data_IF_580305261571
#
_entry.id   IF_580305261571
#
_cell.length_a   1.000
_cell.length_b   1.000
_cell.length_c   1.000
_cell.angle_alpha   90.00
_cell.angle_beta   90.00
_cell.angle_gamma   90.00
#
_symmetry.space_group_name_H-M   'P 1'
#
loop_
_entity.id
_entity.type
_entity.pdbx_description
1 polymer ?
#
# COMPACT_ATOMS: atom_id res chain seq x y z
N UNK A 1 26.07 -27.73 61.60
CA UNK A 1 27.35 -28.11 60.16
C UNK A 1 26.82 -27.25 58.76
N UNK A 2 27.48 -26.13 59.02
CA UNK A 2 29.20 -25.88 58.40
C UNK A 2 29.62 -27.16 57.27
N UNK A 3 29.53 -26.88 55.75
CA UNK A 3 30.38 -25.90 55.28
C UNK A 3 29.30 -25.43 53.95
N UNK A 4 29.67 -24.04 53.09
CA UNK A 4 30.00 -23.31 52.46
C UNK A 4 30.37 -23.74 51.32
N UNK A 5 30.43 -23.27 49.53
CA UNK A 5 30.92 -22.85 48.72
C UNK A 5 30.02 -22.63 47.17
N UNK A 6 29.74 -21.45 47.45
CA UNK A 6 30.20 -20.43 46.40
C UNK A 6 30.39 -21.06 45.28
N UNK A 7 29.78 -20.33 43.99
CA UNK A 7 30.37 -20.84 42.57
C UNK A 7 29.12 -19.23 41.50
N UNK A 8 29.45 -18.16 42.50
CA UNK A 8 29.33 -17.53 41.72
C UNK A 8 30.07 -17.33 40.37
N UNK A 9 29.21 -16.29 39.66
CA UNK A 9 30.40 -15.67 38.35
C UNK A 9 30.16 -17.03 37.41
N UNK A 10 29.77 -16.89 36.10
CA UNK A 10 29.37 -17.20 34.83
C UNK A 10 28.46 -15.80 33.80
N UNK A 11 28.43 -15.07 34.04
CA UNK A 11 27.60 -13.99 33.72
C UNK A 11 28.59 -12.65 33.36
N UNK A 12 29.62 -13.03 32.18
CA UNK A 12 30.33 -11.69 31.68
C UNK A 12 31.31 -12.11 30.89
N UNK A 13 31.08 -12.12 29.42
CA UNK A 13 32.50 -12.39 28.40
C UNK A 13 31.90 -12.06 27.10
N UNK A 14 31.00 -11.01 27.07
CA UNK A 14 30.94 -10.73 25.26
C UNK A 14 30.35 -9.26 25.61
N UNK A 15 31.60 -8.57 26.12
CA UNK A 15 31.25 -6.94 25.90
C UNK A 15 32.52 -5.91 25.72
N UNK A 16 33.43 -6.89 25.69
CA UNK A 16 34.57 -6.13 25.45
C UNK A 16 35.80 -6.19 23.73
N UNK A 17 35.47 -5.70 23.10
CA UNK A 17 36.12 -5.38 21.94
C UNK A 17 35.19 -3.76 21.27
N UNK A 18 35.29 -2.98 21.38
CA UNK A 18 34.79 -1.93 20.56
C UNK A 18 34.47 -0.71 21.35
N UNK A 19 35.43 -0.42 22.10
CA UNK A 19 35.83 0.81 22.64
C UNK A 19 36.68 1.75 22.61
N UNK A 20 38.04 1.13 21.61
CA UNK A 20 38.98 1.77 21.54
C UNK A 20 38.59 1.99 19.93
N UNK A 21 38.37 3.00 19.98
CA UNK A 21 38.64 4.01 18.14
C UNK A 21 37.17 4.87 17.89
N UNK A 22 37.06 5.64 18.79
CA UNK A 22 36.01 7.15 18.93
C UNK A 22 37.13 8.01 18.11
N UNK A 23 37.96 7.79 17.47
CA UNK A 23 38.68 9.41 17.20
C UNK A 23 37.45 10.28 16.43
N UNK A 24 37.78 11.50 16.77
CA UNK A 24 36.75 12.68 16.30
C UNK A 24 36.10 12.70 15.36
N UNK A 25 34.68 12.23 15.78
CA UNK A 25 33.67 12.41 14.54
C UNK A 25 33.82 14.20 14.50
N UNK A 26 33.94 14.61 13.66
CA UNK A 26 33.96 15.32 12.81
C UNK A 26 32.51 15.55 12.22
N UNK A 27 31.53 17.00 13.04
CA UNK A 27 30.36 16.49 12.53
C UNK A 27 30.05 16.67 11.21
N UNK A 28 29.31 15.43 10.38
CA UNK A 28 29.39 15.84 9.09
C UNK A 28 28.41 16.81 8.98
N UNK A 29 28.63 17.41 7.39
CA UNK A 29 28.16 18.73 7.28
C UNK A 29 26.80 17.96 6.20
N UNK A 30 25.85 19.16 6.85
CA UNK A 30 23.97 18.75 6.00
C UNK A 30 24.46 17.95 4.97
N UNK A 31 25.73 18.68 4.02
CA UNK A 31 25.61 18.29 2.38
C UNK A 31 26.03 16.62 2.68
N UNK A 32 27.05 16.42 3.16
CA UNK A 32 27.35 15.35 3.35
C UNK A 32 26.70 13.93 4.05
N UNK A 33 25.51 14.52 4.67
CA UNK A 33 24.75 14.03 5.47
C UNK A 33 23.52 13.35 4.05
N UNK A 34 23.10 14.14 3.46
CA UNK A 34 22.31 14.44 2.51
C UNK A 34 23.00 13.84 1.28
N UNK A 35 24.40 13.33 0.66
CA UNK A 35 24.91 12.94 -0.46
C UNK A 35 25.14 11.34 0.35
N UNK A 36 25.21 11.17 1.83
CA UNK A 36 25.83 9.67 2.30
C UNK A 36 24.24 9.17 1.81
N UNK A 37 22.90 9.68 2.81
CA UNK A 37 21.74 9.06 2.67
C UNK A 37 21.62 9.06 0.89
N UNK A 38 21.61 9.55 0.17
CA UNK A 38 20.87 9.68 -1.21
C UNK A 38 22.07 7.87 -1.98
N UNK A 39 23.30 7.99 -1.59
CA UNK A 39 24.19 7.00 -1.83
C UNK A 39 24.48 5.87 -1.20
N UNK A 40 23.49 5.44 -0.47
CA UNK A 40 22.77 4.74 0.75
C UNK A 40 21.40 4.31 0.41
N UNK A 41 21.15 4.88 -0.60
CA UNK A 41 19.31 4.58 -1.11
C UNK A 41 19.65 3.05 -2.13
N UNK A 42 21.00 3.50 -3.37
CA UNK A 42 21.70 2.71 -4.17
C UNK A 42 22.38 1.53 -3.43
N UNK A 43 23.43 1.82 -2.34
CA UNK A 43 24.71 1.00 -1.89
C UNK A 43 23.66 -0.13 -1.24
N UNK A 44 23.89 -1.37 -1.47
CA UNK A 44 23.83 -2.31 -0.24
C UNK A 44 24.36 -2.20 1.23
N UNK A 45 23.32 -2.17 2.29
CA UNK A 45 24.06 -2.45 3.28
C UNK A 45 23.42 -3.64 3.82
N UNK A 46 24.92 -4.55 4.80
CA UNK A 46 24.71 -5.74 5.02
C UNK A 46 23.15 -5.54 6.16
N UNK A 47 22.59 -6.59 6.93
CA UNK A 47 21.44 -6.67 7.71
C UNK A 47 21.88 -6.36 8.85
N UNK A 48 21.27 -5.52 9.52
CA UNK A 48 21.53 -4.90 10.84
C UNK A 48 22.07 -6.09 12.51
N UNK A 49 21.40 -7.22 12.42
CA UNK A 49 21.37 -8.03 12.83
C UNK A 49 20.79 -9.83 12.34
N UNK A 50 21.89 -10.45 12.23
CA UNK A 50 21.81 -11.83 12.06
C UNK A 50 21.33 -12.59 12.95
N UNK A 51 19.91 -12.82 13.48
CA UNK A 51 19.48 -13.91 14.31
C UNK A 51 18.44 -14.90 13.32
N UNK A 52 18.83 -16.08 13.60
CA UNK A 52 17.87 -17.27 12.87
C UNK A 52 16.31 -17.28 13.37
N UNK A 53 16.25 -16.30 14.07
CA UNK A 53 14.73 -16.56 14.77
C UNK A 53 13.89 -15.37 14.25
N UNK A 54 14.48 -14.40 13.28
CA UNK A 54 13.74 -13.50 12.79
C UNK A 54 13.99 -13.71 11.35
N UNK A 55 14.46 -14.51 10.86
CA UNK A 55 14.28 -15.32 9.19
C UNK A 55 13.45 -16.64 9.49
N UNK A 56 12.68 -16.81 10.29
CA UNK A 56 11.91 -18.44 10.15
C UNK A 56 10.68 -18.01 9.36
N UNK A 57 10.78 -18.61 8.49
CA UNK A 57 9.51 -18.11 7.27
C UNK A 57 8.51 -19.32 7.92
N UNK A 58 7.15 -18.78 8.35
CA UNK A 58 6.30 -19.73 8.28
C UNK A 58 5.77 -20.45 6.69
N UNK A 59 6.23 -21.75 6.89
CA UNK A 59 5.53 -22.27 5.34
C UNK A 59 3.84 -22.74 5.51
N UNK A 60 3.04 -21.70 5.02
CA UNK A 60 1.79 -22.04 5.00
C UNK A 60 1.67 -23.51 4.04
N UNK A 61 0.98 -24.51 4.08
CA UNK A 61 0.59 -25.50 3.43
C UNK A 61 0.21 -24.97 1.92
N UNK A 62 0.84 -25.75 0.78
CA UNK A 62 1.32 -25.13 -0.44
C UNK A 62 -0.52 -24.61 -0.72
N UNK A 63 -1.29 -25.97 -0.38
CA UNK A 63 -2.64 -25.88 -0.85
C UNK A 63 -3.44 -24.79 -0.53
N UNK A 64 -3.20 -24.02 0.77
CA UNK A 64 -3.91 -22.82 1.46
C UNK A 64 -2.76 -21.60 0.55
N UNK A 65 -2.14 -21.58 0.36
CA UNK A 65 -1.24 -20.85 -0.38
C UNK A 65 -1.54 -20.44 -1.85
N UNK A 66 -2.79 -21.00 -2.84
CA UNK A 66 -3.00 -20.61 -4.07
C UNK A 66 -4.63 -20.30 -3.73
N UNK A 67 -5.21 -20.54 -3.01
CA UNK A 67 -6.35 -20.30 -2.77
C UNK A 67 -6.34 -18.88 -2.33
N UNK A 68 -5.35 -17.96 -1.34
CA UNK A 68 -5.73 -16.80 -1.55
C UNK A 68 -4.96 -15.99 -2.24
N UNK A 69 -3.80 -16.57 -3.32
CA UNK A 69 -3.69 -15.97 -4.86
C UNK A 69 -4.95 -15.93 -5.91
N UNK A 70 -6.22 -17.34 -5.72
CA UNK A 70 -6.92 -16.89 -6.56
C UNK A 70 -7.93 -16.41 -6.14
N UNK A 71 -8.02 -15.84 -4.85
CA UNK A 71 -9.27 -15.28 -4.07
C UNK A 71 -8.47 -13.55 -4.61
N UNK A 72 -7.25 -13.03 -4.24
CA UNK A 72 -6.73 -11.63 -4.76
C UNK A 72 -6.87 -11.52 -6.39
N UNK A 73 -6.64 -12.60 -6.92
CA UNK A 73 -6.88 -12.31 -8.28
C UNK A 73 -8.52 -12.13 -8.91
N UNK A 74 -9.17 -13.35 -8.48
CA UNK A 74 -10.78 -13.03 -8.25
C UNK A 74 -11.18 -11.57 -7.66
N UNK A 75 -10.53 -11.29 -6.65
CA UNK A 75 -10.84 -9.88 -6.32
C UNK A 75 -10.89 -9.08 -7.17
N UNK A 76 -9.41 -8.63 -7.65
CA UNK A 76 -9.27 -7.70 -8.91
C UNK A 76 -9.67 -7.57 -10.07
N UNK A 77 -9.95 -9.22 -10.58
CA UNK A 77 -11.00 -9.46 -11.73
C UNK A 77 -12.33 -8.99 -11.69
N UNK A 78 -13.34 -9.46 -10.20
CA UNK A 78 -14.56 -9.04 -10.09
C UNK A 78 -14.53 -7.35 -10.20
N UNK A 79 -13.58 -6.71 -9.14
CA UNK A 79 -13.59 -5.57 -9.09
C UNK A 79 -13.48 -4.08 -10.33
N UNK A 80 -12.25 -5.19 -11.69
CA UNK A 80 -12.38 -4.65 -12.74
C UNK A 80 -13.13 -4.50 -13.52
N UNK A 81 -14.61 -5.77 -13.02
CA UNK A 81 -15.67 -6.26 -14.67
C UNK A 81 -16.61 -5.25 -13.63
N UNK A 82 -16.74 -4.56 -12.70
CA UNK A 82 -17.68 -4.25 -11.95
C UNK A 82 -17.41 -2.62 -12.36
N UNK A 83 -16.84 -2.62 -12.04
CA UNK A 83 -15.93 -1.18 -12.81
C UNK A 83 -16.35 -0.72 -13.97
N UNK A 84 -16.03 -1.62 -15.03
CA UNK A 84 -16.09 -1.81 -16.80
C UNK A 84 -17.58 -1.60 -16.42
N UNK A 85 -18.51 -2.28 -15.91
CA UNK A 85 -19.83 -2.38 -15.85
C UNK A 85 -20.81 -1.15 -15.43
N UNK A 86 -19.82 -0.47 -14.77
CA UNK A 86 -20.56 0.72 -14.25
C UNK A 86 -20.32 2.08 -15.09
N UNK A 87 -19.04 2.14 -16.02
CA UNK A 87 -18.74 3.06 -16.74
C UNK A 87 -18.77 2.91 -18.08
N UNK A 88 -18.87 2.17 -18.31
CA UNK A 88 -19.05 0.96 -19.71
C UNK A 88 -17.30 0.83 -20.59
N UNK A 89 -17.42 0.28 -21.78
CA UNK A 89 -16.67 -0.79 -22.53
C UNK A 89 -15.30 0.54 -22.36
N UNK A 90 -16.32 1.37 -22.91
CA UNK A 90 -14.82 2.51 -23.47
C UNK A 90 -13.56 3.17 -22.87
N UNK A 91 -14.18 3.10 -21.27
CA UNK A 91 -13.38 3.66 -20.01
C UNK A 91 -12.22 2.49 -19.96
N UNK A 92 -11.77 1.23 -20.40
CA UNK A 92 -11.13 0.44 -20.30
C UNK A 92 -9.56 0.37 -20.29
N UNK A 93 -9.25 1.77 -21.21
CA UNK A 93 -8.07 2.31 -21.92
C UNK A 93 -7.25 3.06 -20.82
N UNK A 94 -8.42 4.31 -20.18
CA UNK A 94 -8.09 4.99 -18.66
C UNK A 94 -8.17 4.04 -17.51
N UNK A 95 -8.72 2.96 -17.37
CA UNK A 95 -8.15 1.91 -16.34
C UNK A 95 -7.11 1.72 -16.71
N UNK A 96 -6.83 0.92 -17.38
CA UNK A 96 -5.23 0.31 -17.56
C UNK A 96 -4.42 1.67 -17.17
N UNK A 97 -4.40 2.74 -18.11
CA UNK A 97 -3.41 3.85 -17.49
C UNK A 97 -3.85 4.35 -16.55
N UNK A 98 -4.33 4.34 -15.14
CA UNK A 98 -4.38 4.74 -14.14
C UNK A 98 -3.83 4.08 -12.83
N UNK A 99 -4.39 2.25 -13.50
CA UNK A 99 -3.61 1.04 -12.52
C UNK A 99 -2.06 0.93 -13.16
N UNK A 100 -1.38 1.65 -13.88
CA UNK A 100 -0.41 1.43 -14.39
C UNK A 100 0.60 1.58 -13.04
N UNK A 101 0.71 3.03 -12.93
CA UNK A 101 1.60 3.88 -11.55
C UNK A 101 1.55 2.79 -10.70
N UNK A 102 0.14 2.70 -9.80
CA UNK A 102 0.34 1.79 -8.39
C UNK A 102 0.87 0.31 -8.79
N UNK A 103 0.77 -0.25 -10.09
CA UNK A 103 1.31 -1.47 -10.37
C UNK A 103 2.54 -1.69 -10.69
N UNK A 104 2.84 -0.76 -11.00
CA UNK A 104 4.40 -0.71 -11.16
C UNK A 104 5.16 -0.52 -9.68
N UNK A 105 4.40 0.40 -9.21
CA UNK A 105 5.16 0.62 -7.79
C UNK A 105 4.86 -0.67 -6.92
N UNK A 106 3.86 -1.08 -7.28
CA UNK A 106 3.73 -2.55 -6.50
C UNK A 106 4.78 -3.57 -6.68
N UNK A 107 5.41 -3.41 -8.25
CA UNK A 107 6.20 -4.77 -8.76
C UNK A 107 7.18 -4.35 -8.55
N UNK A 108 7.89 -2.70 -8.08
CA UNK A 108 9.17 -2.59 -7.56
C UNK A 108 8.94 -2.21 -6.29
N UNK A 109 8.07 -2.65 -5.45
CA UNK A 109 8.30 -2.70 -4.19
C UNK A 109 8.74 -4.32 -3.85
N UNK A 110 7.86 -5.40 -4.05
CA UNK A 110 8.04 -6.56 -4.39
C UNK A 110 9.46 -6.89 -4.63
N UNK A 111 9.94 -6.11 -5.61
CA UNK A 111 11.45 -6.50 -6.04
C UNK A 111 12.96 -6.20 -5.38
N UNK A 112 11.97 -5.18 -4.82
CA UNK A 112 13.33 -4.45 -3.88
C UNK A 112 13.51 -5.06 -2.53
N UNK A 113 12.27 -5.78 -2.01
CA UNK A 113 12.47 -6.53 -0.49
C UNK A 113 13.13 -7.91 -0.81
N UNK A 114 14.43 -7.61 -0.08
CA UNK A 114 15.28 -8.71 -0.39
C UNK A 114 15.97 -10.00 1.44
N UNK A 115 15.57 -8.75 2.11
CA UNK A 115 16.22 -9.15 3.39
C UNK A 115 14.86 -10.38 3.59
N UNK A 116 13.75 -10.13 3.84
CA UNK A 116 12.40 -10.85 4.35
C UNK A 116 10.90 -10.40 3.40
N UNK A 117 11.45 -11.63 2.49
CA UNK A 117 10.21 -11.59 1.72
C UNK A 117 9.50 -12.14 1.79
N UNK A 118 7.98 -10.86 1.88
CA UNK A 118 6.94 -11.26 1.97
C UNK A 118 6.25 -12.74 1.53
N UNK A 119 5.52 -12.93 1.62
CA UNK A 119 4.56 -14.62 0.60
C UNK A 119 4.04 -13.16 -0.14
N UNK A 120 4.36 -13.57 -1.92
CA UNK A 120 3.67 -12.59 -2.72
C UNK A 120 1.84 -12.90 -2.79
N UNK A 121 1.56 -14.51 -2.31
CA UNK A 121 -0.02 -14.56 -2.26
C UNK A 121 -0.68 -13.60 -1.21
N UNK A 122 -0.09 -12.91 -0.25
CA UNK A 122 -0.65 -12.48 0.63
C UNK A 122 -0.75 -11.01 0.39
N UNK A 123 0.21 -10.69 -0.46
CA UNK A 123 0.49 -9.43 -1.04
C UNK A 123 -0.56 -9.11 -2.09
N UNK A 124 -1.07 -10.14 -3.03
CA UNK A 124 -1.94 -10.21 -4.21
C UNK A 124 -3.29 -10.07 -3.75
N UNK A 125 -3.73 -10.62 -2.23
CA UNK A 125 -4.23 -10.92 -1.67
C UNK A 125 -5.24 -9.44 -0.83
N UNK A 126 -4.48 -8.86 -0.42
CA UNK A 126 -3.99 -7.54 0.24
C UNK A 126 -4.49 -6.63 -0.53
N UNK A 127 -3.80 -6.29 -1.75
CA UNK A 127 -4.09 -6.09 -3.13
C UNK A 127 -5.28 -5.53 -3.63
N UNK A 128 -6.02 -7.08 -3.84
CA UNK A 128 -7.31 -7.17 -4.12
C UNK A 128 -8.13 -6.95 -3.66
N UNK A 129 -8.19 -7.45 -1.48
CA UNK A 129 -8.82 -6.70 -0.85
C UNK A 129 -9.21 -5.18 -0.64
N UNK A 130 -7.43 -4.47 -1.15
CA UNK A 130 -7.66 -2.46 -1.31
C UNK A 130 -8.63 -2.39 -2.23
N UNK A 131 -8.57 -2.92 -3.92
CA UNK A 131 -9.32 -2.57 -5.05
C UNK A 131 -10.96 -2.75 -4.34
N UNK A 132 -11.26 -4.32 -3.71
CA UNK A 132 -12.58 -4.08 -3.04
C UNK A 132 -13.36 -2.93 -2.64
N UNK A 133 -12.47 -2.90 -1.08
CA UNK A 133 -12.60 -1.56 -0.67
C UNK A 133 -12.87 -0.30 -0.92
N UNK A 134 -12.04 0.13 -1.84
CA UNK A 134 -11.66 1.38 -2.85
C UNK A 134 -13.59 1.18 -3.76
N UNK A 135 -13.83 0.12 -4.10
CA UNK A 135 -14.72 -0.14 -4.98
C UNK A 135 -16.14 0.14 -4.38
N UNK A 136 -15.96 -0.47 -2.83
CA UNK A 136 -17.22 -0.24 -2.02
C UNK A 136 -16.91 1.14 -1.68
N UNK A 137 -16.33 1.71 -1.54
CA UNK A 137 -15.71 3.32 -0.70
C UNK A 137 -16.74 4.07 -1.79
N UNK A 138 -16.09 4.05 -2.86
CA UNK A 138 -16.64 5.10 -3.95
C UNK A 138 -18.45 4.58 -4.34
N UNK A 139 -18.75 3.61 -4.38
CA UNK A 139 -20.17 3.26 -4.68
C UNK A 139 -20.98 3.99 -3.38
N UNK A 140 -20.35 3.48 -2.08
CA UNK A 140 -20.81 3.58 -1.03
C UNK A 140 -21.40 5.34 -1.44
N UNK A 141 -20.28 6.27 -1.50
CA UNK A 141 -20.25 7.83 -1.14
C UNK A 141 -21.06 8.71 -2.47
N UNK A 142 -21.28 7.51 -3.98
CA UNK A 142 -21.58 8.32 -5.09
C UNK A 142 -22.82 7.84 -4.69
N UNK A 143 -23.60 7.23 -3.74
CA UNK A 143 -25.25 7.07 -3.77
C UNK A 143 -25.43 8.50 -2.16
N UNK A 144 -24.49 8.89 -1.77
CA UNK A 144 -25.17 9.88 -0.75
C UNK A 144 -25.28 11.33 -1.19
N UNK A 145 -26.04 12.05 -0.95
CA UNK A 145 -25.58 13.67 -1.22
C UNK A 145 -25.01 14.25 -0.77
N UNK A 146 -23.66 14.31 -0.04
CA UNK A 146 -22.87 15.00 0.44
C UNK A 146 -22.63 16.06 0.27
N UNK A 147 -22.56 16.55 -1.48
CA UNK A 147 -22.76 18.06 -1.78
C UNK A 147 -21.12 18.56 -1.44
N UNK A 148 -21.13 19.49 -0.70
CA UNK A 148 -19.98 20.75 -0.30
C UNK A 148 -19.05 19.37 0.95
N UNK A 149 -19.69 18.74 1.44
CA UNK A 149 -19.02 17.88 2.51
C UNK A 149 -18.72 16.56 2.24
N UNK A 150 -18.42 16.08 0.55
CA UNK A 150 -17.71 14.91 0.00
C UNK A 150 -16.70 15.10 0.37
N UNK A 151 -15.71 16.31 -0.03
CA UNK A 151 -14.05 15.79 0.80
C UNK A 151 -13.80 15.32 1.84
N UNK A 152 -14.77 15.86 2.81
CA UNK A 152 -14.61 16.02 4.45
C UNK A 152 -14.73 14.42 4.93
N UNK A 153 -15.82 13.87 4.03
CA UNK A 153 -16.48 12.69 4.27
C UNK A 153 -15.11 11.56 3.50
N UNK A 154 -14.73 11.75 2.23
CA UNK A 154 -13.32 10.87 2.30
C UNK A 154 -12.40 10.89 3.00
N UNK A 155 -12.45 12.46 3.67
CA UNK A 155 -10.55 12.20 4.41
C UNK A 155 -10.77 11.53 5.57
N UNK A 156 -12.24 11.17 5.90
CA UNK A 156 -12.38 10.03 7.45
C UNK A 156 -12.60 8.86 6.92
N UNK A 157 -13.03 8.74 5.53
CA UNK A 157 -13.97 6.97 5.06
C UNK A 157 -12.52 6.79 4.36
N UNK A 158 -11.68 7.12 3.82
CA UNK A 158 -10.47 6.70 3.22
C UNK A 158 -9.60 5.84 3.54
N UNK A 159 -9.43 6.15 4.88
CA UNK A 159 -8.13 5.51 5.96
C UNK A 159 -9.08 4.33 6.09
N UNK A 160 -10.16 4.56 6.88
CA UNK A 160 -10.92 3.19 7.53
C UNK A 160 -11.19 2.74 6.26
N UNK A 161 -11.59 3.03 5.24
CA UNK A 161 -11.59 1.62 4.34
C UNK A 161 -10.15 1.17 3.62
N UNK A 162 -8.98 1.94 4.06
CA UNK A 162 -7.92 1.23 3.76
C UNK A 162 -7.16 0.79 5.14
N UNK A 163 -7.55 0.71 6.03
CA UNK A 163 -7.10 0.02 7.35
C UNK A 163 -7.55 -1.34 7.23
N UNK A 164 -9.42 -1.17 7.12
CA UNK A 164 -10.53 -2.90 6.94
C UNK A 164 -9.17 -3.69 6.57
N UNK A 165 -9.00 -3.86 5.43
CA UNK A 165 -8.33 -4.84 4.70
C UNK A 165 -7.25 -5.25 5.66
N UNK A 166 -6.60 -4.98 6.02
CA UNK A 166 -5.44 -4.68 6.54
C UNK A 166 -5.64 -5.62 8.02
N UNK A 167 -6.44 -4.64 8.56
CA UNK A 167 -7.06 -5.66 9.83
C UNK A 167 -7.64 -7.08 9.75
N UNK A 168 -8.32 -7.32 8.67
CA UNK A 168 -9.02 -7.85 8.22
C UNK A 168 -7.86 -9.53 8.16
N UNK A 169 -6.45 -9.19 7.27
CA UNK A 169 -5.29 -10.00 7.08
C UNK A 169 -5.22 -10.25 8.31
N UNK A 170 -4.60 -9.39 9.33
CA UNK A 170 -4.03 -9.52 10.30
C UNK A 170 -5.19 -10.07 11.91
N UNK A 171 -6.49 -10.00 11.66
CA UNK A 171 -7.37 -10.73 12.34
C UNK A 171 -7.31 -12.35 12.18
N UNK A 172 -7.34 -12.49 10.45
CA UNK A 172 -7.57 -13.58 10.36
C UNK A 172 -6.24 -14.98 11.22
N UNK A 173 -7.30 -15.91 11.67
CA UNK A 173 -6.25 -17.00 12.21
C UNK A 173 -5.28 -17.70 10.96
N UNK A 174 -5.28 -17.87 9.57
CA UNK A 174 -4.63 -18.20 8.95
C UNK A 174 -3.69 -17.14 8.39
N UNK A 175 -3.89 -15.59 8.38
CA UNK A 175 -2.87 -14.78 7.39
C UNK A 175 -2.35 -14.20 8.56
N UNK A 176 -2.78 -14.04 9.90
CA UNK A 176 -2.47 -13.31 10.90
C UNK A 176 -1.01 -14.22 11.52
N UNK A 177 -0.90 -15.09 11.42
CA UNK A 177 0.62 -15.93 11.24
C UNK A 177 1.62 -15.40 10.90
N UNK A 178 1.49 -14.88 9.50
CA UNK A 178 2.43 -14.21 9.07
C UNK A 178 2.89 -12.52 9.40
N UNK A 179 2.15 -11.84 9.68
CA UNK A 179 1.86 -10.72 10.70
C UNK A 179 2.83 -11.31 11.95
N UNK A 180 4.45 -10.68 11.41
CA UNK A 180 5.76 -11.32 12.53
C UNK A 180 6.23 -9.70 13.43
N UNK A 181 6.46 -9.27 12.38
CA UNK A 181 7.04 -8.28 12.20
C UNK A 181 5.88 -6.61 12.19
N UNK A 182 6.69 -5.24 12.57
CA UNK A 182 6.17 -4.04 12.15
C UNK A 182 6.26 -3.53 10.58
N UNK A 183 7.37 -4.03 10.31
CA UNK A 183 7.65 -3.87 8.51
C UNK A 183 6.65 -4.68 7.87
N UNK A 184 6.04 -5.77 8.64
CA UNK A 184 4.89 -6.55 7.01
C UNK A 184 3.68 -5.65 7.10
N UNK A 185 3.26 -4.72 8.16
CA UNK A 185 2.60 -3.82 8.50
C UNK A 185 2.13 -3.16 7.30
N UNK A 186 3.66 -2.11 7.20
CA UNK A 186 3.78 -1.49 6.30
C UNK A 186 3.96 -2.13 4.83
N UNK A 187 4.73 -3.13 4.53
CA UNK A 187 4.67 -3.61 3.12
C UNK A 187 2.83 -4.54 2.70
N UNK A 188 2.18 -5.00 3.72
CA UNK A 188 0.78 -5.48 3.35
C UNK A 188 0.00 -3.91 3.40
N UNK A 189 0.02 -3.08 3.98
CA UNK A 189 -0.55 -1.69 4.09
C UNK A 189 -0.16 -0.90 3.02
N UNK A 190 1.07 -1.21 2.30
CA UNK A 190 1.52 -0.44 1.01
C UNK A 190 0.36 -1.30 0.18
N UNK A 191 0.90 -2.52 -0.54
CA UNK A 191 -0.09 -3.43 -0.79
C UNK A 191 -1.94 -3.14 -1.21
N UNK A 192 -2.22 -2.88 0.24
CA UNK A 192 -3.78 -2.19 0.11
C UNK A 192 -4.33 -1.16 -0.24
N UNK A 193 -3.17 -0.27 -0.04
CA UNK A 193 -3.46 1.23 -0.65
C UNK A 193 -2.99 0.97 -1.59
N UNK A 194 -1.83 0.66 -3.05
CA UNK A 194 -1.92 0.53 -4.20
C UNK A 194 -3.55 0.09 -4.66
N UNK A 195 -3.43 -1.68 -4.29
CA UNK A 195 -5.12 -1.64 -4.60
C UNK A 195 -6.19 -0.66 -4.58
N UNK A 196 -6.25 -0.09 -2.99
CA UNK A 196 -7.12 1.17 -3.22
C UNK A 196 -6.82 2.43 -4.16
N UNK A 197 -5.86 2.82 -4.44
CA UNK A 197 -5.25 3.98 -5.38
C UNK A 197 -5.82 3.61 -6.59
N UNK A 198 -5.74 2.35 -7.25
CA UNK A 198 -6.11 1.94 -8.67
C UNK A 198 -7.91 2.13 -8.60
N UNK A 199 -8.22 1.75 -7.94
CA UNK A 199 -10.14 2.28 -7.79
C UNK A 199 -10.16 4.02 -7.72
N UNK A 200 -9.60 4.14 -6.76
CA UNK A 200 -9.78 5.97 -6.75
C UNK A 200 -9.44 6.53 -7.65
N UNK A 201 -8.24 6.18 -8.23
CA UNK A 201 -8.07 6.98 -9.59
C UNK A 201 -9.16 6.78 -11.07
N UNK A 202 -9.51 5.88 -11.46
CA UNK A 202 -10.87 5.22 -11.76
C UNK A 202 -11.84 6.02 -12.37
N UNK A 203 -12.17 6.04 -10.49
CA UNK A 203 -13.31 7.15 -10.20
C UNK A 203 -13.28 8.78 -10.35
N UNK A 204 -12.18 9.12 -9.76
CA UNK A 204 -11.40 10.47 -10.21
C UNK A 204 -11.62 10.93 -11.88
N UNK A 205 -11.17 9.60 -12.42
CA UNK A 205 -11.06 10.09 -14.12
C UNK A 205 -12.80 9.95 -14.60
N UNK A 206 -13.23 9.03 -14.09
CA UNK A 206 -14.84 9.20 -14.86
C UNK A 206 -15.45 10.28 -14.81
N UNK A 207 -15.65 10.71 -13.36
CA UNK A 207 -16.31 11.68 -12.81
C UNK A 207 -15.38 12.84 -13.78
N UNK A 208 -14.18 13.09 -13.82
CA UNK A 208 -13.39 14.31 -14.62
C UNK A 208 -14.07 14.35 -16.25
N UNK A 209 -14.07 12.99 -16.81
CA UNK A 209 -14.42 12.83 -18.16
C UNK A 209 -15.88 12.81 -18.41
N UNK A 210 -16.79 12.67 -17.49
CA UNK A 210 -18.14 12.95 -17.38
C UNK A 210 -18.62 14.83 -17.06
N UNK A 211 -17.56 15.37 -16.31
CA UNK A 211 -18.01 16.83 -16.28
C UNK A 211 -17.22 17.30 -17.70
N UNK A 212 -16.45 17.08 -18.25
CA UNK A 212 -16.13 17.35 -19.43
C UNK A 212 -16.99 17.19 -20.58
N UNK A 213 -18.00 16.15 -20.56
CA UNK A 213 -18.54 15.81 -21.49
C UNK A 213 -20.18 16.67 -21.15
N UNK A 214 -20.40 17.13 -20.35
CA UNK A 214 -21.41 18.12 -20.01
C UNK A 214 -20.97 19.59 -20.46
N UNK A 215 -19.29 19.68 -20.09
CA UNK A 215 -18.71 21.17 -20.58
C UNK A 215 -18.53 21.20 -22.25
N UNK A 216 -18.89 19.94 -23.06
CA UNK A 216 -18.91 20.24 -24.53
C UNK A 216 -20.40 20.26 -24.73
N UNK A 217 -21.53 19.45 -24.10
CA UNK A 217 -22.77 19.82 -24.43
C UNK A 217 -22.75 21.61 -24.04
N UNK A 218 -22.35 21.81 -22.67
CA UNK A 218 -23.29 23.11 -22.44
C UNK A 218 -22.36 24.52 -23.24
N UNK A 219 -21.86 24.20 -23.87
CA UNK A 219 -20.98 25.11 -24.70
C UNK A 219 -21.96 25.21 -26.23
N UNK A 220 -22.08 24.45 -26.56
CA UNK A 220 -23.51 24.81 -27.90
C UNK A 220 -24.99 25.60 -27.08
N UNK A 221 -25.46 25.01 -26.05
CA UNK A 221 -26.52 25.82 -25.50
C UNK A 221 -26.22 27.37 -24.99
N UNK A 222 -25.18 27.41 -24.20
CA UNK A 222 -24.80 28.08 -24.19
C UNK A 222 -24.30 29.46 -25.02
N UNK A 223 -23.87 29.10 -26.08
CA UNK A 223 -23.71 29.60 -27.43
C UNK A 223 -25.05 30.00 -28.37
N UNK A 224 -25.67 29.09 -28.35
CA UNK A 224 -27.38 29.69 -28.52
C UNK A 224 -28.05 30.27 -27.75
N UNK A 225 -27.99 30.44 -26.29
CA UNK A 225 -28.80 31.54 -25.63
C UNK A 225 -27.98 33.15 -26.15
N UNK A 226 -26.79 32.55 -26.00
CA UNK A 226 -26.19 34.28 -26.33
C UNK A 226 -26.62 34.72 -27.74
N UNK A 227 -26.30 33.82 -28.27
CA UNK A 227 -27.08 34.02 -29.93
C UNK A 227 -28.71 34.76 -30.38
N UNK A 228 -29.15 34.12 -29.37
CA UNK A 228 -30.62 34.65 -29.47
C UNK A 228 -30.77 35.41 -29.04
N UNK A 229 -30.00 36.30 -27.47
CA UNK A 229 -30.29 37.28 -26.98
C UNK A 229 -29.57 38.50 -27.67
N UNK A 230 -28.31 38.25 -28.49
CA UNK A 230 -27.50 39.18 -29.16
C UNK A 230 -28.27 39.55 -30.79
N UNK A 231 -29.54 38.78 -31.33
CA UNK A 231 -30.78 38.88 -32.14
C UNK A 231 -31.66 39.80 -31.98
N UNK A 232 -31.81 39.62 -30.62
CA UNK A 232 -33.36 40.27 -29.59
C UNK A 232 -33.20 42.07 -29.96
#
# INVERSE_FOLDING_TARGET
>A
MSAKSQSSNNFSSHTTCREENMSKSEKPSIGGLLAEAFTSLFKKNPPLLQTEVVYQKLELPTGKSMAYVAAGILLALLTFTLAVYATGISWIAYMLFTASLPALFFIWAVLTDRYEPEPKYLLLMAFGLGMLCGYIEDTMLMNIPLGTLMPIARGVLDPIFMFMPLYFIAASSVTGREFNDHMDGIVYGMAVSLGFITVFNYGLASLAASLSGLFELGAPFAAALLLNTALA
#
